data_IF_943694725155
#
_entry.id   IF_943694725155
#
_cell.length_a   1.000
_cell.length_b   1.000
_cell.length_c   1.000
_cell.angle_alpha   90.00
_cell.angle_beta   90.00
_cell.angle_gamma   90.00
#
_symmetry.space_group_name_H-M   'P 1'
#
loop_
_entity.id
_entity.type
_entity.pdbx_description
1 polymer ?
#
# COMPACT_ATOMS: atom_id res chain seq x y z
N UNK A 1 -17.08 -40.68 -21.77
CA UNK A 1 -17.32 -40.68 -20.18
C UNK A 1 -15.70 -40.20 -20.08
N UNK A 2 -14.60 -41.29 -20.29
CA UNK A 2 -12.70 -41.13 -20.35
C UNK A 2 -12.14 -40.38 -20.60
N UNK A 3 -12.96 -39.64 -21.68
CA UNK A 3 -12.27 -38.55 -22.39
C UNK A 3 -12.51 -37.05 -21.99
N UNK A 4 -13.51 -36.94 -20.86
CA UNK A 4 -14.17 -35.71 -20.40
C UNK A 4 -13.44 -35.46 -18.91
N UNK A 5 -13.09 -36.47 -18.89
CA UNK A 5 -12.51 -36.40 -17.31
C UNK A 5 -11.10 -36.16 -17.60
N UNK A 6 -10.40 -36.77 -18.41
CA UNK A 6 -9.05 -36.27 -19.16
C UNK A 6 -8.84 -34.87 -19.70
N UNK A 7 -9.68 -34.80 -20.61
CA UNK A 7 -10.26 -32.72 -20.38
C UNK A 7 -10.00 -32.06 -19.72
N UNK A 8 -10.74 -32.91 -18.49
CA UNK A 8 -10.97 -31.96 -16.90
C UNK A 8 -8.99 -31.75 -16.63
N UNK A 9 -8.73 -32.54 -16.47
CA UNK A 9 -7.39 -33.06 -15.69
C UNK A 9 -6.14 -32.21 -15.89
N UNK A 10 -6.60 -32.05 -17.46
CA UNK A 10 -5.42 -31.40 -18.72
C UNK A 10 -5.80 -29.99 -17.76
N UNK A 11 -7.16 -29.22 -17.91
CA UNK A 11 -7.59 -28.17 -17.87
C UNK A 11 -7.05 -27.52 -15.82
N UNK A 12 -6.90 -28.68 -15.50
CA UNK A 12 -6.84 -28.26 -13.91
C UNK A 12 -4.81 -28.34 -13.70
N UNK A 13 -4.45 -28.87 -14.71
CA UNK A 13 -3.04 -28.73 -14.91
C UNK A 13 -2.20 -27.58 -15.23
N UNK A 14 -3.09 -26.97 -16.70
CA UNK A 14 -2.78 -25.63 -17.47
C UNK A 14 -3.21 -24.76 -16.12
N UNK A 15 -3.95 -24.29 -15.15
CA UNK A 15 -4.52 -23.51 -14.30
C UNK A 15 -3.65 -23.79 -13.34
N UNK A 16 -3.48 -24.53 -12.51
CA UNK A 16 -1.96 -25.04 -11.72
C UNK A 16 -0.59 -24.35 -11.85
N UNK A 17 -0.17 -24.46 -13.57
CA UNK A 17 1.28 -24.23 -14.11
C UNK A 17 0.88 -22.79 -14.00
N UNK A 18 -0.56 -22.14 -14.58
CA UNK A 18 -0.81 -20.44 -14.69
C UNK A 18 -0.30 -19.85 -13.04
N UNK A 19 -0.65 -20.58 -11.72
CA UNK A 19 -1.17 -20.24 -10.65
C UNK A 19 0.49 -20.31 -10.15
N UNK A 20 1.47 -20.87 -10.44
CA UNK A 20 2.32 -21.29 -10.32
C UNK A 20 3.85 -19.94 -10.89
N UNK A 21 3.00 -20.08 -11.89
CA UNK A 21 3.93 -18.92 -12.77
C UNK A 21 3.28 -17.30 -12.25
N UNK A 22 2.11 -17.20 -12.10
CA UNK A 22 1.41 -15.83 -11.62
C UNK A 22 2.26 -15.76 -9.93
N UNK A 23 2.50 -16.63 -9.53
CA UNK A 23 3.09 -16.75 -7.98
C UNK A 23 4.06 -16.05 -7.86
N UNK A 24 4.89 -16.74 -8.54
CA UNK A 24 6.63 -16.55 -8.90
C UNK A 24 6.99 -15.00 -9.33
N UNK A 25 5.60 -14.38 -10.01
CA UNK A 25 5.84 -13.28 -11.12
C UNK A 25 5.80 -11.97 -9.76
N UNK A 26 4.49 -12.23 -8.67
CA UNK A 26 3.72 -11.75 -7.75
C UNK A 26 5.69 -11.88 -6.81
N UNK A 27 6.18 -12.40 -6.38
CA UNK A 27 7.31 -13.01 -5.48
C UNK A 27 8.03 -11.89 -5.81
N UNK A 28 8.51 -12.09 -7.01
CA UNK A 28 9.67 -11.18 -7.74
C UNK A 28 9.52 -9.48 -7.19
N UNK A 29 8.35 -9.21 -7.96
CA UNK A 29 7.64 -7.83 -7.36
C UNK A 29 7.75 -6.96 -6.03
N UNK A 30 6.94 -7.98 -5.24
CA UNK A 30 7.79 -7.76 -3.94
C UNK A 30 8.81 -7.74 -3.45
N UNK A 31 9.63 -8.85 -3.63
CA UNK A 31 11.21 -8.41 -3.48
C UNK A 31 11.86 -7.15 -4.42
N UNK A 32 10.92 -6.83 -5.47
CA UNK A 32 11.94 -5.42 -5.67
C UNK A 32 11.44 -4.14 -5.21
N UNK A 33 9.82 -4.45 -4.25
CA UNK A 33 9.46 -3.38 -3.86
C UNK A 33 9.95 -3.12 -1.77
N UNK A 34 10.35 -4.28 -2.00
CA UNK A 34 11.03 -4.74 -0.62
C UNK A 34 12.41 -3.73 -0.67
N UNK A 35 13.21 -4.37 -1.36
CA UNK A 35 14.82 -3.83 -1.48
C UNK A 35 14.88 -2.37 -1.63
N UNK A 36 13.89 -1.53 -2.46
CA UNK A 36 13.58 -0.48 -3.15
C UNK A 36 12.77 0.57 -2.13
N UNK A 37 12.38 0.25 -0.97
CA UNK A 37 11.39 0.28 -0.12
C UNK A 37 11.68 2.47 0.09
N UNK A 38 12.74 2.87 0.23
CA UNK A 38 13.05 4.04 0.90
C UNK A 38 13.10 4.75 -0.52
N UNK A 39 13.92 4.51 -1.57
CA UNK A 39 13.88 4.82 -3.03
C UNK A 39 12.52 5.08 -3.08
N UNK A 40 11.35 3.99 -3.45
CA UNK A 40 10.24 4.15 -3.82
C UNK A 40 9.32 5.44 -3.22
N UNK A 41 9.19 5.20 -1.95
CA UNK A 41 8.60 6.55 -0.69
C UNK A 41 9.59 7.39 -1.02
N UNK A 42 10.59 7.78 -1.12
CA UNK A 42 11.32 9.40 -1.69
C UNK A 42 10.65 9.24 -3.13
N UNK A 43 10.22 8.90 -3.81
CA UNK A 43 9.63 8.91 -5.14
C UNK A 43 8.83 9.50 -5.00
N UNK A 44 7.57 8.73 -4.34
CA UNK A 44 5.86 9.34 -4.09
C UNK A 44 6.36 10.12 -3.33
N UNK A 45 6.74 10.97 -2.44
CA UNK A 45 6.88 12.24 -1.72
C UNK A 45 6.92 13.26 -2.98
N UNK A 46 7.73 13.00 -3.69
CA UNK A 46 8.55 13.79 -4.83
C UNK A 46 7.03 14.23 -5.60
N UNK A 47 7.01 12.85 -5.82
CA UNK A 47 5.59 12.76 -7.21
C UNK A 47 4.85 13.43 -6.61
N UNK A 48 3.72 13.28 -5.58
CA UNK A 48 2.75 14.04 -4.78
C UNK A 48 3.05 15.32 -4.39
N UNK A 49 4.06 15.96 -4.39
CA UNK A 49 4.10 17.70 -4.29
C UNK A 49 4.52 17.95 -5.36
N UNK A 50 4.93 17.51 -6.58
CA UNK A 50 4.39 17.94 -7.75
C UNK A 50 3.08 18.06 -8.39
N UNK A 51 2.31 16.96 -7.84
CA UNK A 51 1.08 16.63 -8.99
C UNK A 51 -0.04 17.24 -7.92
N UNK A 52 -0.11 17.91 -6.75
CA UNK A 52 -0.97 18.42 -5.28
C UNK A 52 -0.29 19.81 -4.71
N UNK A 53 0.72 19.66 -4.88
CA UNK A 53 1.28 21.33 -4.29
C UNK A 53 1.64 21.17 -2.87
N UNK A 54 1.44 19.41 -2.19
CA UNK A 54 1.38 19.32 -0.94
C UNK A 54 2.77 18.58 -0.44
N UNK A 55 3.00 18.89 0.44
CA UNK A 55 4.72 18.54 1.42
C UNK A 55 4.04 17.58 2.23
N UNK A 56 4.71 16.11 2.12
CA UNK A 56 4.14 15.24 2.67
C UNK A 56 5.78 14.57 3.92
N UNK A 57 5.36 14.29 5.00
CA UNK A 57 6.73 14.07 5.70
C UNK A 57 6.43 12.27 5.92
N UNK A 58 7.77 11.57 5.48
CA UNK A 58 7.65 10.12 5.92
C UNK A 58 7.42 10.21 8.24
N UNK A 59 6.87 9.77 8.28
CA UNK A 59 7.03 8.92 9.93
C UNK A 59 6.79 7.10 10.33
N UNK A 60 7.13 7.31 10.96
CA UNK A 60 6.79 5.52 11.54
C UNK A 60 6.26 5.51 13.07
N UNK A 61 5.06 4.93 12.70
CA UNK A 61 4.55 4.96 14.67
C UNK A 61 4.04 3.71 14.72
N UNK A 62 4.09 3.76 16.16
CA UNK A 62 3.42 2.13 17.12
C UNK A 62 2.55 2.36 17.52
N UNK A 63 1.60 1.57 17.16
CA UNK A 63 0.48 1.48 17.68
C UNK A 63 -0.11 0.26 18.85
N UNK A 64 -1.16 0.33 19.93
CA UNK A 64 -1.54 -0.43 20.59
C UNK A 64 -1.18 -1.95 20.93
N UNK A 65 -1.65 -2.40 19.90
CA UNK A 65 -0.78 -3.54 19.19
C UNK A 65 0.18 -4.17 19.40
N UNK A 66 1.49 -2.94 19.67
CA UNK A 66 3.10 -3.02 18.85
C UNK A 66 2.78 -3.31 17.37
N UNK A 67 1.83 -2.90 16.84
CA UNK A 67 2.08 -2.74 14.92
C UNK A 67 3.14 -1.81 14.78
N UNK A 68 3.66 -1.63 13.68
CA UNK A 68 4.82 -0.53 12.94
C UNK A 68 3.97 -0.43 11.71
N UNK A 69 3.54 0.98 11.62
CA UNK A 69 3.11 1.47 10.42
C UNK A 69 3.86 2.88 10.31
N UNK A 70 4.72 2.79 8.74
CA UNK A 70 4.92 3.89 8.02
C UNK A 70 4.25 4.48 7.30
N UNK A 71 4.05 5.98 7.79
CA UNK A 71 2.84 6.74 7.16
C UNK A 71 3.31 8.15 6.47
N UNK A 72 3.18 8.39 5.95
CA UNK A 72 3.39 9.95 4.82
C UNK A 72 1.92 10.69 5.46
N UNK A 73 2.52 12.18 5.76
CA UNK A 73 1.64 13.00 6.71
C UNK A 73 1.75 13.86 5.88
N UNK A 74 0.75 14.63 5.50
CA UNK A 74 0.11 16.15 4.94
C UNK A 74 1.27 17.40 5.75
N UNK A 75 1.55 17.92 5.63
CA UNK A 75 1.95 19.44 6.37
C UNK A 75 0.88 20.01 6.79
N UNK A 76 1.19 20.08 8.33
CA UNK A 76 -0.17 20.66 8.88
C UNK A 76 -1.26 20.31 9.48
N UNK A 77 -1.12 18.62 8.81
CA UNK A 77 -2.03 17.49 9.59
C UNK A 77 -2.66 17.34 10.87
N UNK A 78 -3.44 18.21 10.88
CA UNK A 78 -4.69 17.82 12.65
C UNK A 78 -4.83 16.79 13.11
N UNK A 79 -4.93 15.35 12.30
CA UNK A 79 -5.00 14.06 13.02
C UNK A 79 -4.03 13.88 13.57
N UNK A 80 -2.32 13.97 12.91
CA UNK A 80 -1.22 14.30 13.31
C UNK A 80 -0.83 14.78 14.84
N UNK A 81 -1.30 16.25 14.55
CA UNK A 81 -0.85 16.85 15.54
C UNK A 81 -1.77 17.17 16.87
N UNK A 82 -2.72 16.16 16.56
CA UNK A 82 -3.79 15.74 17.59
C UNK A 82 -3.38 14.42 18.35
N UNK A 83 -3.32 13.48 17.45
CA UNK A 83 -3.02 11.86 17.50
C UNK A 83 -2.02 11.26 17.75
N UNK A 84 -0.57 11.91 17.26
CA UNK A 84 0.05 11.11 16.62
C UNK A 84 1.36 12.39 17.67
N UNK A 85 1.38 13.49 17.18
CA UNK A 85 2.93 14.41 17.63
C UNK A 85 3.14 14.27 19.08
N UNK A 86 4.13 14.00 19.20
CA UNK A 86 5.10 13.53 20.73
C UNK A 86 4.21 12.28 21.58
N UNK A 87 4.03 11.54 20.86
CA UNK A 87 3.47 10.26 21.54
C UNK A 87 4.59 9.26 21.27
N UNK A 88 5.16 8.67 22.20
CA UNK A 88 5.51 7.24 21.71
C UNK A 88 4.93 5.94 21.31
N UNK A 89 3.69 6.02 21.27
CA UNK A 89 2.78 5.28 20.68
C UNK A 89 1.38 5.42 20.46
N UNK A 90 0.64 5.16 19.47
CA UNK A 90 -0.70 5.17 19.17
C UNK A 90 -1.45 4.43 20.55
N UNK A 91 -2.69 4.87 20.86
CA UNK A 91 -3.86 4.35 21.80
C UNK A 91 -4.65 3.56 21.57
N UNK A 92 -4.71 3.38 20.47
CA UNK A 92 -5.58 2.36 19.02
C UNK A 92 -4.96 2.00 17.52
N UNK A 93 -5.58 1.12 17.37
CA UNK A 93 -4.86 0.56 15.97
C UNK A 93 -4.75 1.51 14.91
N UNK A 94 -3.44 1.17 13.87
CA UNK A 94 -2.84 2.31 12.90
C UNK A 94 -3.81 2.38 11.74
N UNK A 95 -4.52 1.22 11.53
CA UNK A 95 -5.54 1.44 10.28
C UNK A 95 -6.98 2.43 10.99
N UNK A 96 -6.86 2.59 12.05
CA UNK A 96 -8.16 3.46 12.75
C UNK A 96 -7.48 5.05 12.11
N UNK A 97 -6.51 5.57 11.65
CA UNK A 97 -5.82 6.52 10.90
C UNK A 97 -6.56 6.70 9.92
N UNK A 98 -6.76 5.51 9.27
CA UNK A 98 -8.38 5.61 8.17
C UNK A 98 -9.69 5.32 8.54
N UNK A 99 -9.81 4.79 9.33
CA UNK A 99 -10.82 4.76 9.66
C UNK A 99 -11.85 6.01 9.93
N UNK A 100 -11.29 6.98 10.90
CA UNK A 100 -11.59 8.42 11.55
C UNK A 100 -11.61 9.86 9.93
N UNK A 101 -11.46 8.61 8.92
CA UNK A 101 -11.59 9.66 7.67
C UNK A 101 -13.03 9.52 6.95
N UNK A 102 -13.68 8.15 7.62
CA UNK A 102 -15.12 8.29 7.25
C UNK A 102 -15.74 10.10 7.16
N UNK A 103 -15.68 10.38 7.79
CA UNK A 103 -16.34 12.08 8.32
C UNK A 103 -15.15 13.19 7.90
N UNK A 104 -14.05 13.17 7.55
CA UNK A 104 -13.18 14.03 7.07
C UNK A 104 -12.23 13.73 5.92
N UNK A 105 -11.78 13.70 5.26
CA UNK A 105 -10.77 13.09 4.24
C UNK A 105 -9.89 13.95 3.91
N UNK A 106 -9.42 15.32 4.01
CA UNK A 106 -8.61 16.46 3.72
C UNK A 106 -8.05 16.58 4.35
N UNK A 107 -7.31 15.66 5.91
CA UNK A 107 -6.78 15.88 6.50
C UNK A 107 -5.67 14.39 6.37
N UNK A 108 -4.75 14.77 5.35
CA UNK A 108 -3.93 13.74 4.58
C UNK A 108 -3.19 13.08 5.36
N UNK A 109 -3.24 11.90 6.32
CA UNK A 109 -2.31 10.94 6.28
C UNK A 109 -2.34 9.50 5.35
N UNK A 110 -1.08 8.95 4.89
CA UNK A 110 -1.54 8.09 3.82
C UNK A 110 -0.47 6.92 4.30
N UNK A 111 -1.16 5.64 4.97
CA UNK A 111 -0.45 4.29 5.10
C UNK A 111 0.86 3.87 4.13
N UNK A 112 1.40 3.59 4.20
CA UNK A 112 2.58 3.37 3.01
C UNK A 112 2.95 2.01 3.70
N UNK A 113 2.70 1.80 4.54
CA UNK A 113 2.88 0.23 5.23
C UNK A 113 2.46 -0.28 6.52
N UNK A 114 2.16 -1.64 6.64
CA UNK A 114 1.68 -1.15 8.08
C UNK A 114 2.34 -3.16 8.26
N UNK A 115 3.04 -3.17 9.09
CA UNK A 115 4.35 -4.58 9.85
C UNK A 115 3.08 -5.01 10.83
N UNK A 116 2.37 -5.78 10.36
CA UNK A 116 1.54 -7.05 11.25
C UNK A 116 3.15 -7.98 11.71
N UNK A 117 3.79 -8.69 11.31
CA UNK A 117 4.94 -9.66 11.92
C UNK A 117 6.06 -9.93 10.67
N UNK A 118 5.71 -9.48 9.07
CA UNK A 118 6.96 -10.28 8.41
C UNK A 118 8.30 -8.98 7.67
N UNK A 119 8.28 -8.06 8.99
CA UNK A 119 9.45 -6.82 8.42
C UNK A 119 9.27 -6.52 6.56
N UNK A 120 8.36 -7.09 5.78
CA UNK A 120 8.49 -6.87 4.20
C UNK A 120 7.73 -6.05 3.92
N UNK A 121 8.31 -4.83 3.34
CA UNK A 121 7.48 -3.90 2.60
C UNK A 121 6.55 -4.09 1.71
N UNK A 122 5.05 -4.19 1.94
CA UNK A 122 3.83 -4.43 1.14
C UNK A 122 3.29 -2.83 0.72
N UNK A 123 3.78 -2.43 -0.20
CA UNK A 123 3.24 -1.73 -0.99
C UNK A 123 1.62 -2.22 -1.49
N UNK A 124 1.45 -3.66 -1.49
CA UNK A 124 0.30 -3.82 -1.20
C UNK A 124 -0.91 -3.91 -0.22
N UNK A 125 -0.58 -3.36 0.81
CA UNK A 125 -1.21 -2.68 1.72
C UNK A 125 -1.84 -0.77 1.32
N UNK A 126 -1.00 -0.74 0.64
CA UNK A 126 -1.20 0.65 -0.27
C UNK A 126 -2.08 0.71 -1.53
N UNK A 127 -2.22 -0.78 -1.81
CA UNK A 127 -2.80 -1.11 -3.32
C UNK A 127 -4.28 -1.23 -2.42
N UNK A 128 -4.69 -1.93 -1.41
CA UNK A 128 -5.46 -2.81 -0.60
C UNK A 128 -6.31 -1.40 -0.15
N UNK A 129 -5.38 -0.36 0.55
CA UNK A 129 -6.11 0.77 0.89
C UNK A 129 -6.57 1.63 -0.19
N UNK A 130 -6.36 1.82 -1.67
CA UNK A 130 -6.61 2.04 -2.56
C UNK A 130 -8.18 1.70 -2.70
N UNK A 131 -8.57 0.40 -2.59
CA UNK A 131 -9.39 -0.45 -3.14
C UNK A 131 -10.61 -0.80 -1.99
N UNK A 132 -10.50 0.11 -0.89
CA UNK A 132 -11.75 -0.26 0.25
C UNK A 132 -12.56 1.24 -0.64
N UNK A 133 -13.54 0.21 -0.26
CA UNK A 133 -14.80 1.08 -1.05
C UNK A 133 -15.23 2.00 0.19
N UNK A 134 -15.45 2.26 1.22
CA UNK A 134 -16.17 2.71 1.98
C UNK A 134 -14.49 4.02 3.27
N UNK A 135 -13.27 3.32 2.72
CA UNK A 135 -12.55 4.28 3.43
C UNK A 135 -11.35 4.79 2.16
N UNK A 136 -11.64 6.47 2.48
CA UNK A 136 -11.54 7.26 0.87
C UNK A 136 -10.61 8.33 1.07
N UNK A 137 -9.05 8.10 0.68
CA UNK A 137 -8.97 9.19 0.08
C UNK A 137 -9.54 9.92 -0.54
N UNK A 138 -9.04 11.58 -0.50
CA UNK A 138 -9.30 12.30 -1.74
C UNK A 138 -9.71 11.56 -2.91
N UNK A 139 -10.47 12.21 -3.56
CA UNK A 139 -10.54 10.95 -5.65
C UNK A 139 -9.54 11.85 -5.96
N UNK A 140 -8.55 12.78 -5.73
CA UNK A 140 -7.36 13.19 -6.43
C UNK A 140 -6.18 12.55 -5.50
N UNK A 141 -6.76 12.31 -4.29
CA UNK A 141 -5.46 11.41 -4.02
C UNK A 141 -5.11 9.78 -4.52
N UNK A 142 -6.38 9.61 -4.64
CA UNK A 142 -6.54 8.16 -5.49
C UNK A 142 -6.20 8.13 -6.10
N UNK A 143 -6.87 8.61 -7.10
CA UNK A 143 -6.21 8.87 -8.94
C UNK A 143 -4.52 8.82 -8.57
N UNK A 144 -3.47 9.85 -8.18
CA UNK A 144 -2.58 10.01 -8.15
C UNK A 144 -1.86 9.18 -7.43
N UNK A 145 -2.32 8.11 -6.28
CA UNK A 145 -1.70 7.24 -5.56
C UNK A 145 -1.72 5.90 -6.79
N UNK A 146 -2.71 5.84 -7.08
CA UNK A 146 -2.96 4.81 -8.17
C UNK A 146 -2.14 4.58 -9.23
N UNK A 147 -2.56 5.88 -9.88
CA UNK A 147 -1.32 6.19 -10.92
C UNK A 147 0.54 5.99 -10.54
N UNK A 148 0.57 6.44 -9.45
CA UNK A 148 2.00 5.84 -9.00
C UNK A 148 2.55 4.61 -9.03
N UNK A 149 2.00 4.20 -8.42
CA UNK A 149 1.59 2.17 -8.01
C UNK A 149 1.65 1.72 -8.88
N UNK A 150 0.85 2.01 -10.08
CA UNK A 150 0.65 1.58 -11.37
C UNK A 150 2.25 1.38 -12.43
N UNK A 151 2.40 2.94 -12.45
CA UNK A 151 3.76 3.40 -12.33
C UNK A 151 5.02 2.50 -12.36
N UNK A 152 5.04 2.49 -10.73
CA UNK A 152 6.40 1.52 -10.44
C UNK A 152 6.42 0.43 -10.18
N UNK A 153 5.02 -0.28 -10.48
CA UNK A 153 4.63 -2.14 -10.64
C UNK A 153 4.66 -1.77 -12.06
N UNK A 154 4.49 -0.97 -13.24
CA UNK A 154 4.64 -1.08 -14.61
C UNK A 154 6.04 -1.65 -14.82
N UNK A 155 7.05 -0.08 -14.30
CA UNK A 155 8.20 -0.43 -15.06
C UNK A 155 9.34 -1.32 -13.86
N UNK A 156 8.79 -1.89 -13.37
CA UNK A 156 9.81 -3.01 -12.76
C UNK A 156 9.10 -4.11 -13.10
N UNK A 157 7.74 -4.53 -13.52
CA UNK A 157 7.45 -5.77 -14.56
C UNK A 157 7.93 -5.57 -15.94
N UNK A 158 7.97 -4.97 -16.40
CA UNK A 158 8.19 -4.63 -17.69
C UNK A 158 9.53 -3.75 -18.34
N UNK A 159 10.45 -4.08 -17.62
CA UNK A 159 11.92 -3.93 -17.79
C UNK A 159 12.25 -5.63 -18.32
N UNK A 160 11.93 -5.24 -19.64
CA UNK A 160 12.29 -7.00 -20.76
C UNK A 160 13.81 -6.12 -20.92
#
# INVERSE_FOLDING_TARGET
>A
MIQSYQKILEMESVATLKLEQDRRELDKIRKILYQEKDFIISRLITYLKRELDIDYFKYKIIDIDNNIADILVKKDSKIFKNSIDGKDSLNFNAEELIDSRMFNNEDEIIIIDLNFYENLLNLGYLCDSLNYNYLSYSDEIKDKLSTFVNYVINKNIYKK
#
